data_IF_839118158161
#
_entry.id   IF_839118158161
#
_cell.length_a   1.000
_cell.length_b   1.000
_cell.length_c   1.000
_cell.angle_alpha   90.00
_cell.angle_beta   90.00
_cell.angle_gamma   90.00
#
_symmetry.space_group_name_H-M   'P 1'
#
loop_
_entity.id
_entity.type
_entity.pdbx_description
1 polymer ?
#
# COMPACT_ATOMS: atom_id res chain seq x y z
N UNK A 1 -6.52 -16.66 -19.02
CA UNK A 1 -7.20 -16.97 -17.59
C UNK A 1 -6.03 -16.65 -16.89
N UNK A 2 -6.18 -16.08 -16.25
CA UNK A 2 -4.47 -14.92 -15.42
C UNK A 2 -5.51 -16.09 -13.80
N UNK A 3 -4.56 -17.02 -13.91
CA UNK A 3 -4.94 -17.79 -12.28
C UNK A 3 -4.26 -17.36 -11.17
N UNK A 4 -5.48 -16.85 -10.09
CA UNK A 4 -4.77 -16.38 -9.07
C UNK A 4 -3.51 -16.89 -8.52
N UNK A 5 -2.72 -16.66 -7.78
CA UNK A 5 -1.46 -17.17 -7.55
C UNK A 5 -2.02 -17.92 -5.81
N UNK A 6 -1.47 -18.79 -5.73
CA UNK A 6 -1.97 -19.95 -4.33
C UNK A 6 -2.03 -19.01 -3.11
N UNK A 7 -0.97 -18.18 -2.95
CA UNK A 7 -0.52 -17.28 -1.59
C UNK A 7 -1.88 -16.15 -1.98
N UNK A 8 -2.49 -16.15 -2.93
CA UNK A 8 -3.22 -14.89 -2.60
C UNK A 8 -3.97 -14.46 -1.51
N UNK A 9 -4.99 -15.34 -0.89
CA UNK A 9 -5.60 -15.24 0.46
C UNK A 9 -4.68 -14.46 1.29
N UNK A 10 -3.27 -15.08 1.56
CA UNK A 10 -2.12 -14.42 2.15
C UNK A 10 -1.72 -13.24 2.18
N UNK A 11 -1.88 -13.07 1.16
CA UNK A 11 -1.41 -11.31 0.30
C UNK A 11 -2.33 -10.62 0.75
N UNK A 12 -3.72 -10.77 0.80
CA UNK A 12 -4.61 -10.03 0.78
C UNK A 12 -4.49 -10.10 2.59
N UNK A 13 -4.90 -10.46 3.32
CA UNK A 13 -4.73 -10.86 4.44
C UNK A 13 -3.48 -9.92 5.07
N UNK A 14 -2.11 -10.31 4.69
CA UNK A 14 -1.10 -8.86 4.56
C UNK A 14 -1.40 -7.14 4.65
N UNK A 15 -2.54 -7.30 3.92
CA UNK A 15 -2.86 -5.76 3.40
C UNK A 15 -3.96 -5.43 4.52
N UNK A 16 -4.88 -6.49 4.48
CA UNK A 16 -6.02 -5.55 4.90
C UNK A 16 -6.07 -5.63 6.35
N UNK A 17 -5.84 -6.35 7.31
CA UNK A 17 -5.70 -7.41 8.81
C UNK A 17 -4.78 -5.73 9.47
N UNK A 18 -5.14 -5.00 9.29
CA UNK A 18 -4.41 -3.99 9.87
C UNK A 18 -4.47 -3.87 11.82
N UNK A 19 -5.17 -4.38 12.21
CA UNK A 19 -5.86 -4.49 13.31
C UNK A 19 -4.53 -5.60 14.34
N UNK A 20 -3.79 -6.27 13.36
CA UNK A 20 -2.63 -7.34 13.74
C UNK A 20 -1.11 -6.66 12.88
N UNK A 21 -0.34 -7.30 14.05
CA UNK A 21 1.07 -7.55 13.79
C UNK A 21 1.38 -8.70 12.15
N UNK A 22 2.10 -8.33 11.48
CA UNK A 22 2.50 -9.92 10.80
C UNK A 22 3.65 -9.90 10.65
N UNK A 23 4.31 -11.17 10.42
CA UNK A 23 5.24 -11.16 10.18
C UNK A 23 5.93 -11.85 8.84
N UNK A 24 6.17 -11.26 7.76
CA UNK A 24 6.17 -11.93 6.39
C UNK A 24 7.76 -12.43 5.65
N UNK A 25 7.82 -13.76 5.93
CA UNK A 25 8.83 -14.20 5.29
C UNK A 25 8.94 -15.12 3.54
N UNK A 26 9.83 -14.51 3.06
CA UNK A 26 9.28 -14.57 1.65
C UNK A 26 10.85 -14.43 0.83
N UNK A 27 11.35 -15.29 -0.33
CA UNK A 27 12.45 -15.29 -0.96
C UNK A 27 12.50 -13.55 -1.70
N UNK A 28 13.83 -13.37 -2.01
CA UNK A 28 13.93 -12.10 -3.05
C UNK A 28 13.09 -12.26 -4.25
N UNK A 29 12.85 -11.18 -4.41
CA UNK A 29 12.14 -11.35 -5.81
C UNK A 29 10.47 -11.40 -5.57
N UNK A 30 9.95 -11.84 -4.34
CA UNK A 30 8.52 -12.15 -3.94
C UNK A 30 7.76 -11.07 -4.31
N UNK A 31 8.22 -9.91 -4.47
CA UNK A 31 7.06 -8.42 -4.17
C UNK A 31 6.62 -8.01 -2.53
N UNK A 32 8.08 -8.23 -1.70
CA UNK A 32 7.50 -7.91 -0.52
C UNK A 32 7.16 -6.71 -0.52
N UNK A 33 8.53 -5.87 -1.07
CA UNK A 33 8.31 -4.20 -1.08
C UNK A 33 6.67 -3.68 -1.69
N UNK A 34 6.29 -4.33 -2.58
CA UNK A 34 5.05 -4.27 -3.35
C UNK A 34 4.00 -4.11 -2.21
N UNK A 35 3.91 -5.34 -1.40
CA UNK A 35 3.19 -5.64 -0.50
C UNK A 35 2.96 -4.52 0.75
N UNK A 36 4.05 -3.96 1.00
CA UNK A 36 4.68 -3.10 2.23
C UNK A 36 3.75 -1.41 1.43
N UNK A 37 3.72 -1.32 0.22
CA UNK A 37 2.94 -0.07 -0.89
C UNK A 37 1.59 -0.38 -0.35
N UNK A 38 0.96 -1.79 -0.59
CA UNK A 38 -0.24 -1.71 -0.59
C UNK A 38 -1.56 -1.26 0.69
N UNK A 39 -0.22 -2.33 1.67
CA UNK A 39 -0.44 -2.18 3.01
C UNK A 39 -0.46 -0.93 3.60
N UNK A 40 0.44 0.40 3.45
CA UNK A 40 0.87 1.37 3.63
C UNK A 40 -0.76 2.61 3.00
N UNK A 41 -1.08 1.81 1.61
CA UNK A 41 -2.28 2.60 0.80
C UNK A 41 -3.67 2.24 1.86
N UNK A 42 -3.30 0.75 2.09
CA UNK A 42 -4.63 0.41 2.59
C UNK A 42 -4.98 1.49 3.63
N UNK A 43 -4.03 1.74 4.93
CA UNK A 43 -4.06 2.47 6.07
C UNK A 43 -4.29 3.53 5.85
N UNK A 44 -4.09 4.23 4.51
CA UNK A 44 -4.49 5.65 4.03
C UNK A 44 -5.78 5.12 3.91
N UNK A 45 -6.36 4.65 2.73
CA UNK A 45 -7.62 4.45 2.02
C UNK A 45 -8.74 4.29 2.94
N UNK A 46 -8.42 3.36 3.90
CA UNK A 46 -9.53 2.87 4.70
C UNK A 46 -9.84 4.04 5.82
N UNK A 47 -9.11 5.22 5.81
CA UNK A 47 -8.95 6.35 6.96
C UNK A 47 -8.04 5.62 8.36
N UNK A 48 -7.62 4.54 8.65
CA UNK A 48 -7.02 3.94 9.74
C UNK A 48 -5.76 4.70 10.31
N UNK A 49 -5.12 5.51 9.20
CA UNK A 49 -4.17 6.39 9.85
C UNK A 49 -3.78 7.43 8.64
N UNK A 50 -3.38 8.13 9.10
CA UNK A 50 -3.20 9.18 8.06
C UNK A 50 -1.34 8.82 8.03
N UNK A 51 -1.23 9.22 6.43
CA UNK A 51 0.23 8.85 5.98
C UNK A 51 1.58 9.38 7.12
N UNK A 52 1.65 10.26 7.81
CA UNK A 52 2.57 10.89 8.61
C UNK A 52 2.55 10.34 9.76
N UNK A 53 1.34 9.67 10.04
CA UNK A 53 1.40 8.95 11.71
C UNK A 53 1.97 7.35 11.47
N UNK A 54 2.36 6.94 10.06
CA UNK A 54 3.18 6.15 8.74
C UNK A 54 4.42 5.72 9.60
N UNK A 55 5.25 5.21 10.23
CA UNK A 55 6.48 5.28 10.32
C UNK A 55 6.93 3.62 9.51
N UNK A 56 7.41 3.67 8.22
CA UNK A 56 8.44 2.91 7.22
C UNK A 56 9.86 3.00 7.37
N UNK A 57 10.53 1.76 8.15
CA UNK A 57 11.91 1.58 8.46
C UNK A 57 12.27 0.82 7.68
N UNK A 58 13.78 0.84 7.05
CA UNK A 58 14.36 0.31 5.39
C UNK A 58 16.08 0.43 6.20
N UNK A 59 16.44 -0.78 5.63
CA UNK A 59 18.11 -1.00 6.05
C UNK A 59 18.83 0.10 5.42
N UNK A 60 18.74 1.00 4.35
CA UNK A 60 19.57 2.32 3.87
C UNK A 60 18.80 3.11 3.26
N UNK A 61 18.74 4.62 3.09
CA UNK A 61 18.33 5.75 2.99
C UNK A 61 17.88 5.39 1.77
N UNK A 62 18.99 4.48 0.85
CA UNK A 62 18.35 4.59 -0.55
C UNK A 62 17.06 3.80 -0.50
N UNK A 63 16.77 2.78 -0.41
CA UNK A 63 15.50 2.00 -0.03
C UNK A 63 14.21 2.67 0.61
N UNK A 64 14.46 3.52 1.23
CA UNK A 64 13.78 4.46 2.51
C UNK A 64 13.34 5.24 0.99
N UNK A 65 14.51 5.69 0.39
CA UNK A 65 13.77 6.95 -0.90
C UNK A 65 12.96 5.91 -2.26
N UNK A 66 13.37 4.94 -2.70
CA UNK A 66 12.66 4.11 -3.19
C UNK A 66 11.15 3.62 -2.90
N UNK A 67 11.03 3.59 -1.50
CA UNK A 67 9.63 3.20 -0.59
C UNK A 67 8.83 4.67 -1.13
N UNK A 68 9.51 5.46 -0.45
CA UNK A 68 8.62 6.69 -0.73
C UNK A 68 8.50 6.99 -2.06
N UNK A 69 9.09 6.74 -3.34
CA UNK A 69 8.83 7.10 -4.44
C UNK A 69 7.80 6.20 -5.00
N UNK A 70 7.87 4.83 -4.84
CA UNK A 70 6.64 4.25 -5.05
C UNK A 70 5.65 4.31 -4.47
N UNK A 71 5.04 4.25 -3.28
CA UNK A 71 3.89 5.07 -3.06
C UNK A 71 3.24 6.11 -3.45
N UNK A 72 4.29 7.17 -3.63
CA UNK A 72 3.96 8.06 -4.45
C UNK A 72 3.44 8.09 -5.47
N UNK A 73 4.22 7.36 -6.66
CA UNK A 73 3.41 6.58 -7.62
C UNK A 73 2.24 5.80 -8.07
N UNK A 74 1.96 4.85 -6.63
CA UNK A 74 0.84 4.20 -6.52
C UNK A 74 -0.33 5.15 -6.84
N UNK A 75 -0.23 5.67 -5.25
CA UNK A 75 -0.87 6.78 -5.33
C UNK A 75 -1.97 7.86 -6.57
N UNK A 76 -0.86 8.10 -7.31
CA UNK A 76 -0.93 8.73 -8.13
C UNK A 76 -1.77 7.37 -9.63
N UNK A 77 -1.14 5.92 -9.87
CA UNK A 77 -2.47 5.79 -10.62
C UNK A 77 -3.54 5.39 -10.22
N UNK A 78 -3.77 4.89 -8.75
CA UNK A 78 -4.85 4.74 -8.35
C UNK A 78 -5.86 5.83 -8.26
N UNK A 79 -5.67 7.38 -7.98
CA UNK A 79 -6.13 8.67 -8.46
C UNK A 79 -6.76 8.77 -9.57
N UNK A 80 -6.03 8.19 -10.63
CA UNK A 80 -5.62 8.46 -12.56
C UNK A 80 -7.13 7.21 -12.36
N UNK A 81 -6.94 6.14 -12.10
CA UNK A 81 -8.12 5.02 -12.37
C UNK A 81 -9.24 5.17 -11.76
N UNK A 82 -9.54 5.91 -10.61
CA UNK A 82 -10.18 5.83 -9.62
C UNK A 82 -10.33 4.32 -9.05
N UNK A 83 -9.52 3.44 -8.43
CA UNK A 83 -9.50 2.37 -8.04
C UNK A 83 -8.85 2.22 -6.65
N UNK A 84 -9.43 1.80 -6.18
CA UNK A 84 -8.73 1.85 -4.41
C UNK A 84 -8.05 0.46 -4.25
N UNK A 85 -7.16 -0.30 -3.43
CA UNK A 85 -6.41 -1.19 -2.92
C UNK A 85 -7.03 -2.63 -3.12
N UNK A 86 -8.43 -2.55 -3.30
CA UNK A 86 -9.52 -3.69 -3.25
C UNK A 86 -10.22 -3.84 -4.61
N UNK A 87 -9.48 -2.78 -5.69
CA UNK A 87 -10.51 -2.59 -6.85
C UNK A 87 -12.02 -2.20 -6.77
N UNK A 88 -12.68 -1.47 -5.90
CA UNK A 88 -13.33 -1.32 -5.63
C UNK A 88 -13.18 0.70 -6.11
N UNK A 89 -14.05 1.19 -7.06
CA UNK A 89 -14.55 2.67 -7.14
C UNK A 89 -13.92 3.62 -5.98
N UNK A 90 -13.14 4.61 -5.83
CA UNK A 90 -12.72 5.27 -5.13
C UNK A 90 -13.76 6.43 -4.88
N UNK A 91 -14.42 6.15 -3.97
CA UNK A 91 -14.90 7.39 -3.41
C UNK A 91 -15.06 9.12 -3.15
N UNK A 92 -15.48 9.54 -3.17
CA UNK A 92 -14.97 11.24 -2.75
C UNK A 92 -14.41 10.94 -1.50
N UNK A 93 -14.07 10.32 -0.69
CA UNK A 93 -13.65 10.63 0.72
C UNK A 93 -12.26 9.90 0.69
N UNK A 94 -12.15 8.97 0.01
CA UNK A 94 -10.83 7.67 0.15
C UNK A 94 -10.20 9.02 -1.40
N UNK A 95 -10.19 9.14 -2.63
CA UNK A 95 -9.83 10.06 -3.27
C UNK A 95 -8.97 11.15 -2.29
N UNK A 96 -9.83 11.84 -1.80
CA UNK A 96 -9.67 13.52 -0.83
C UNK A 96 -8.12 12.52 0.14
N UNK A 97 -8.48 11.16 0.43
CA UNK A 97 -7.43 11.01 1.45
C UNK A 97 -6.36 10.38 0.92
N UNK A 98 -5.97 10.11 -0.17
CA UNK A 98 -4.51 9.62 -1.22
C UNK A 98 -4.26 11.32 -1.33
N UNK A 99 -5.19 11.94 -2.18
CA UNK A 99 -4.56 13.19 -2.88
C UNK A 99 -3.79 14.07 -1.57
N UNK A 100 -4.41 13.83 -0.50
CA UNK A 100 -4.13 14.68 0.57
C UNK A 100 -2.56 13.78 1.13
N UNK A 101 -2.13 12.43 1.14
CA UNK A 101 -1.32 12.06 1.21
C UNK A 101 0.44 11.88 0.22
N UNK A 102 -0.62 12.18 -0.80
CA UNK A 102 0.23 12.73 -2.12
C UNK A 102 0.92 13.91 -1.47
N UNK A 103 0.01 14.83 -1.42
CA UNK A 103 0.66 16.13 -1.08
C UNK A 103 1.48 16.31 0.33
N UNK A 104 1.72 15.03 0.93
CA UNK A 104 2.74 14.54 2.45
C UNK A 104 3.80 14.26 1.73
N UNK A 105 4.56 13.51 1.05
CA UNK A 105 5.22 12.86 0.34
C UNK A 105 6.03 13.80 -0.48
#
# INVERSE_FOLDING_TARGET
MSRRPTDHAIRQAIVTDLDRSCFVEASAGTGKTRLMVERILEIVETGAAQLDQVAAITFTEKAAGELRVRIRDVIGERIERGLGSDGQPLDSERRARLEEARGRL
#
